data_IF_475008086836
#
_entry.id   IF_475008086836
#
_cell.length_a   1.000
_cell.length_b   1.000
_cell.length_c   1.000
_cell.angle_alpha   90.00
_cell.angle_beta   90.00
_cell.angle_gamma   90.00
#
_symmetry.space_group_name_H-M   'P 1'
#
loop_
_entity.id
_entity.type
_entity.pdbx_description
1 polymer ?
#
# COMPACT_ATOMS: atom_id res chain seq x y z
N UNK A 1 9.68 9.96 2.31
CA UNK A 1 9.91 8.94 2.59
C UNK A 1 9.90 8.86 3.96
N UNK A 2 11.12 9.33 4.65
CA UNK A 2 11.30 9.49 5.94
C UNK A 2 10.57 10.13 6.80
N UNK A 3 9.50 11.06 6.15
CA UNK A 3 8.34 11.42 6.73
C UNK A 3 6.99 11.06 6.64
N UNK A 4 7.02 9.91 6.11
CA UNK A 4 5.48 9.17 5.82
C UNK A 4 5.39 8.40 6.96
N UNK A 5 3.60 8.35 7.17
CA UNK A 5 2.92 7.69 8.12
C UNK A 5 2.69 6.25 7.13
N UNK A 6 2.83 5.21 7.41
CA UNK A 6 2.47 3.73 6.77
C UNK A 6 1.19 3.19 7.49
N UNK A 7 0.18 2.89 6.82
CA UNK A 7 -0.23 1.48 7.63
C UNK A 7 -0.95 0.46 6.77
N UNK A 8 -0.86 -1.00 7.87
CA UNK A 8 -1.21 -1.73 7.02
C UNK A 8 -2.09 -2.58 8.25
N UNK A 9 -2.79 -3.65 7.94
CA UNK A 9 -3.44 -4.32 8.52
C UNK A 9 -2.87 -4.65 9.82
N UNK A 10 -1.79 -6.00 9.83
CA UNK A 10 -1.10 -6.18 10.95
C UNK A 10 0.50 -6.40 10.39
N UNK A 11 1.05 -6.85 11.28
CA UNK A 11 2.58 -6.56 11.05
C UNK A 11 3.41 -7.69 10.01
N UNK A 12 2.45 -9.26 10.08
CA UNK A 12 3.09 -10.21 9.30
C UNK A 12 1.99 -10.06 7.90
N UNK A 13 1.97 -9.49 7.48
CA UNK A 13 1.40 -9.37 5.89
C UNK A 13 1.50 -10.23 4.94
N UNK A 14 0.35 -11.26 5.20
CA UNK A 14 0.89 -12.39 3.29
C UNK A 14 1.66 -13.20 3.73
N UNK A 15 2.92 -13.57 2.59
CA UNK A 15 4.07 -14.22 3.07
C UNK A 15 4.82 -14.06 3.55
N UNK A 16 6.05 -14.59 3.64
CA UNK A 16 7.20 -14.04 4.08
C UNK A 16 7.73 -13.40 2.97
N UNK A 17 7.40 -13.58 1.86
CA UNK A 17 8.16 -12.48 0.93
C UNK A 17 7.45 -11.11 0.72
N UNK A 18 6.13 -10.99 1.02
CA UNK A 18 5.41 -10.11 1.22
C UNK A 18 5.89 -9.09 2.61
N UNK A 19 5.93 -9.47 3.28
CA UNK A 19 6.16 -9.55 4.65
C UNK A 19 8.07 -8.84 4.61
N UNK A 20 8.37 -9.29 4.26
CA UNK A 20 9.90 -8.69 3.35
C UNK A 20 9.95 -7.49 2.61
N UNK A 21 8.88 -7.15 2.04
CA UNK A 21 8.76 -5.95 0.77
C UNK A 21 8.10 -5.09 1.74
N UNK A 22 6.93 -5.04 2.83
CA UNK A 22 6.31 -4.57 3.49
C UNK A 22 7.70 -4.05 4.15
N UNK A 23 8.42 -4.57 4.89
CA UNK A 23 9.68 -4.33 5.67
C UNK A 23 10.62 -2.95 5.14
N UNK A 24 10.58 -3.30 3.80
CA UNK A 24 11.67 -2.63 3.07
C UNK A 24 11.09 -0.79 3.11
N UNK A 25 10.00 -0.91 2.71
CA UNK A 25 9.21 0.07 2.87
C UNK A 25 9.38 0.63 4.06
N UNK A 26 8.83 -0.12 5.19
CA UNK A 26 8.62 0.29 6.35
C UNK A 26 10.00 0.87 7.26
N UNK A 27 10.93 0.15 7.46
CA UNK A 27 12.16 0.77 7.63
C UNK A 27 12.45 2.16 7.28
N UNK A 28 12.27 2.50 6.29
CA UNK A 28 12.33 4.22 6.07
C UNK A 28 11.26 4.84 6.03
N UNK A 29 10.00 4.47 6.63
CA UNK A 29 8.85 5.30 6.83
C UNK A 29 8.93 6.19 8.51
N UNK A 30 8.49 7.03 8.84
CA UNK A 30 8.62 7.55 9.74
C UNK A 30 7.71 7.13 10.89
N UNK A 31 6.31 6.70 10.37
CA UNK A 31 5.30 6.26 11.44
C UNK A 31 4.47 5.04 11.21
N UNK A 32 4.90 3.53 11.45
CA UNK A 32 3.66 2.82 10.49
C UNK A 32 3.18 2.18 11.93
N UNK A 33 1.65 2.06 11.69
CA UNK A 33 0.59 1.69 12.48
C UNK A 33 -0.39 0.80 11.82
N UNK A 34 -1.01 -0.28 12.32
CA UNK A 34 -1.52 -1.51 11.99
C UNK A 34 -3.18 -1.34 12.65
N UNK A 35 -3.80 -2.58 12.04
CA UNK A 35 -5.39 -2.64 12.54
C UNK A 35 -6.32 -1.92 12.55
N UNK A 36 -6.42 -1.13 11.13
CA UNK A 36 -7.41 -0.66 10.84
C UNK A 36 -8.28 -0.91 9.29
N UNK A 37 -7.88 -1.66 9.07
CA UNK A 37 -8.32 -3.15 8.13
C UNK A 37 -8.41 -1.48 6.68
N UNK A 38 -9.96 -1.27 6.47
CA UNK A 38 -10.06 -0.26 4.74
C UNK A 38 -10.43 0.81 5.32
N UNK A 39 -10.02 0.94 6.42
CA UNK A 39 -10.86 2.43 6.87
C UNK A 39 -8.70 3.05 6.98
N UNK A 40 -8.08 2.24 6.76
CA UNK A 40 -7.03 3.14 6.13
C UNK A 40 -6.61 3.63 5.14
N UNK A 41 -7.33 3.44 3.96
CA UNK A 41 -7.37 4.00 2.66
C UNK A 41 -8.40 5.12 2.59
N UNK A 42 -9.76 5.09 3.70
CA UNK A 42 -10.14 6.63 3.78
C UNK A 42 -9.33 7.24 4.52
N UNK A 43 -8.30 7.08 5.53
CA UNK A 43 -7.30 8.08 5.96
C UNK A 43 -6.60 8.73 4.99
N UNK A 44 -6.32 7.83 4.41
CA UNK A 44 -5.25 8.43 2.83
C UNK A 44 -5.90 8.92 2.47
N UNK A 45 -7.46 9.25 2.22
CA UNK A 45 -7.73 9.90 0.68
C UNK A 45 -8.48 10.66 1.88
N UNK A 46 -8.54 10.79 2.94
CA UNK A 46 -8.83 12.16 3.63
C UNK A 46 -7.60 13.09 4.56
N UNK A 47 -6.14 13.00 3.66
CA UNK A 47 -5.04 13.13 3.81
C UNK A 47 -4.42 12.85 5.46
N UNK A 48 -4.66 12.07 6.24
CA UNK A 48 -4.44 12.05 7.36
C UNK A 48 -3.25 10.95 7.57
N UNK A 49 -3.28 10.77 6.37
CA UNK A 49 -1.73 9.31 6.55
C UNK A 49 -1.51 9.50 4.88
N UNK A 50 -0.12 8.89 4.50
CA UNK A 50 0.51 9.03 3.15
C UNK A 50 0.54 7.76 2.22
N UNK A 51 0.58 6.37 3.38
CA UNK A 51 0.97 5.17 2.66
C UNK A 51 -0.07 3.87 3.00
N UNK A 52 -0.20 2.90 2.50
CA UNK A 52 -0.93 1.85 2.86
C UNK A 52 0.06 0.40 2.20
N UNK A 53 0.17 -0.38 2.91
CA UNK A 53 0.66 -1.10 1.99
C UNK A 53 -0.04 -2.76 2.57
N UNK A 54 -0.45 -3.41 1.51
CA UNK A 54 -1.03 -4.50 2.02
C UNK A 54 -1.01 -6.09 1.34
N UNK A 55 -0.65 -7.23 1.67
CA UNK A 55 -0.45 -8.42 0.51
C UNK A 55 -1.97 -9.18 1.06
N UNK A 56 -2.17 -10.09 0.17
CA UNK A 56 -3.18 -11.48 0.00
C UNK A 56 -4.96 -10.69 0.21
N UNK A 57 -4.60 -9.58 -0.57
CA UNK A 57 -6.06 -8.99 -0.57
C UNK A 57 -7.32 -9.91 -1.29
N UNK A 58 -8.22 -9.76 -1.42
CA UNK A 58 -8.73 -10.24 -2.33
C UNK A 58 -9.39 -9.08 -3.18
N UNK A 59 -9.82 -9.32 -4.38
CA UNK A 59 -11.01 -8.37 -5.10
C UNK A 59 -11.84 -7.01 -4.62
N UNK A 60 -12.70 -7.94 -3.99
CA UNK A 60 -13.57 -7.25 -3.20
C UNK A 60 -13.20 -6.42 -2.25
N UNK A 61 -12.02 -6.97 -1.44
CA UNK A 61 -11.42 -5.85 -0.52
C UNK A 61 -10.84 -4.23 -1.28
N UNK A 62 -10.26 -4.20 -1.89
CA UNK A 62 -9.93 -3.14 -2.89
C UNK A 62 -10.22 -2.65 -3.85
N UNK A 63 -11.81 -2.74 -4.31
CA UNK A 63 -11.63 -2.27 -5.61
C UNK A 63 -12.77 -0.96 -5.00
N UNK A 64 -13.56 -1.09 -3.60
CA UNK A 64 -13.90 0.62 -3.28
C UNK A 64 -13.05 0.95 -2.27
N UNK A 65 -12.33 1.24 -1.98
CA UNK A 65 -10.94 1.72 -1.55
C UNK A 65 -9.92 2.18 -2.89
N UNK A 66 -9.92 1.76 -3.91
CA UNK A 66 -9.22 1.94 -5.47
C UNK A 66 -10.04 3.87 -5.60
N UNK A 67 -11.60 3.69 -5.58
CA UNK A 67 -12.30 4.36 -5.99
C UNK A 67 -12.11 5.19 -5.30
N UNK A 68 -12.26 5.57 -3.59
CA UNK A 68 -12.52 6.44 -2.96
C UNK A 68 -10.64 7.50 -2.62
N UNK A 69 -9.74 6.12 -3.23
CA UNK A 69 -8.49 6.70 -2.96
C UNK A 69 -7.99 7.58 -4.07
N UNK A 70 -8.51 7.00 -5.16
CA UNK A 70 -8.50 7.62 -6.88
C UNK A 70 -9.48 9.03 -6.66
N UNK A 71 -10.26 9.28 -5.96
CA UNK A 71 -11.52 10.50 -6.34
C UNK A 71 -10.41 11.76 -5.71
N UNK A 72 -9.98 10.85 -4.14
CA UNK A 72 -8.93 12.62 -3.71
C UNK A 72 -7.63 12.76 -4.07
N UNK A 73 -7.76 12.08 -5.51
CA UNK A 73 -6.27 12.11 -6.05
C UNK A 73 -5.08 11.49 -5.68
N UNK A 74 -5.14 10.29 -5.11
CA UNK A 74 -4.54 9.62 -4.79
C UNK A 74 -3.85 8.23 -5.79
N UNK A 75 -2.94 7.75 -5.62
CA UNK A 75 -2.78 6.54 -6.31
C UNK A 75 -2.97 5.10 -5.30
N UNK A 76 -3.26 4.23 -6.41
CA UNK A 76 -3.78 2.98 -6.14
C UNK A 76 -2.86 1.68 -7.10
N UNK A 77 -1.92 1.15 -6.75
CA UNK A 77 -1.13 0.07 -8.11
C UNK A 77 -0.85 -1.28 -7.22
N UNK A 78 -0.53 -2.25 -7.84
CA UNK A 78 0.25 -3.40 -7.34
C UNK A 78 1.32 -3.06 -6.94
N UNK A 79 2.32 -4.09 -6.27
CA UNK A 79 3.46 -3.55 -6.21
C UNK A 79 4.97 -3.57 -7.80
N UNK A 80 4.18 -3.63 -8.23
CA UNK A 80 5.31 -3.64 -9.87
C UNK A 80 4.40 -2.12 -10.53
N UNK A 81 3.91 -1.38 -9.98
CA UNK A 81 3.21 -0.30 -10.44
C UNK A 81 1.89 -0.64 -11.60
N UNK A 82 1.24 -1.83 -12.01
CA UNK A 82 0.57 -2.17 -12.75
C UNK A 82 -0.93 -1.92 -11.59
N UNK A 83 -1.65 -2.25 -12.45
CA UNK A 83 -3.66 -2.32 -11.90
C UNK A 83 -3.81 -2.96 -10.52
N UNK A 84 -4.05 -2.45 -9.76
CA UNK A 84 -4.40 -3.69 -8.15
C UNK A 84 -6.04 -4.05 -8.00
N UNK A 85 -6.80 -3.92 -8.95
CA UNK A 85 -8.19 -4.19 -8.95
C UNK A 85 -8.73 -5.66 -8.80
N UNK A 86 -7.61 -6.50 -8.94
CA UNK A 86 -7.77 -8.17 -8.64
C UNK A 86 -6.77 -8.39 -7.35
N UNK A 87 -6.40 -7.40 -6.70
CA UNK A 87 -6.44 -7.86 -4.83
C UNK A 87 -4.82 -8.01 -5.40
N UNK A 88 -4.27 -8.87 -4.01
CA UNK A 88 -2.46 -9.10 -4.08
C UNK A 88 -2.20 -8.40 -3.10
N UNK A 89 -1.33 -8.14 -3.52
CA UNK A 89 -0.19 -7.10 -3.37
C UNK A 89 -0.42 -5.60 -3.65
N UNK A 90 -0.44 -4.82 -2.51
CA UNK A 90 -1.60 -3.46 -2.96
C UNK A 90 -0.58 -2.10 -2.01
N UNK A 91 -0.30 -1.40 -2.82
CA UNK A 91 0.35 -0.13 -2.36
C UNK A 91 -0.86 0.80 -3.00
N UNK A 92 -0.97 1.99 -1.96
CA UNK A 92 -1.56 3.28 -2.03
C UNK A 92 -1.00 4.35 -1.44
N UNK A 93 -0.94 5.23 -2.34
CA UNK A 93 0.06 6.69 -2.13
C UNK A 93 -0.72 7.82 -2.26
N UNK A 94 -0.23 9.27 -1.30
CA UNK A 94 -1.15 10.10 -1.10
C UNK A 94 -0.66 11.25 -2.58
N UNK A 95 0.54 10.96 -3.39
CA UNK A 95 1.49 11.17 -4.17
C UNK A 95 2.27 10.09 -4.85
N UNK A 96 2.16 10.88 -6.34
CA UNK A 96 2.94 9.93 -7.01
C UNK A 96 4.89 9.86 -6.78
N UNK A 97 5.08 11.57 -6.67
CA UNK A 97 6.34 11.06 -6.30
C UNK A 97 6.75 10.27 -4.97
N UNK A 98 5.81 10.49 -3.80
CA UNK A 98 5.89 9.19 -2.57
C UNK A 98 5.81 7.57 -3.60
N UNK A 99 5.18 7.62 -4.09
CA UNK A 99 4.75 5.97 -5.29
C UNK A 99 6.47 5.60 -5.73
N UNK A 100 6.90 6.86 -6.35
CA UNK A 100 8.16 6.92 -7.13
C UNK A 100 9.16 6.19 -5.88
N UNK A 101 9.18 6.82 -4.73
CA UNK A 101 10.46 6.09 -3.94
C UNK A 101 10.05 4.68 -3.51
N UNK A 102 8.77 4.39 -3.19
CA UNK A 102 8.33 3.26 -2.41
C UNK A 102 8.52 2.25 -3.60
N UNK A 103 8.04 1.97 -5.29
CA UNK A 103 7.67 1.08 -5.51
C UNK A 103 9.37 0.20 -6.24
N UNK A 104 10.36 0.84 -6.49
CA UNK A 104 11.55 0.84 -6.22
C UNK A 104 11.73 -0.52 -5.36
N UNK A 105 11.46 -0.25 -3.52
CA UNK A 105 12.02 -0.64 -2.64
C UNK A 105 10.89 -1.82 -2.53
N UNK A 106 9.83 -2.40 -3.23
CA UNK A 106 8.83 -3.22 -2.89
C UNK A 106 9.30 -3.83 -4.31
N UNK A 107 9.39 -3.50 -5.42
CA UNK A 107 9.80 -4.54 -6.08
C UNK A 107 10.53 -5.71 -6.46
N UNK A 108 11.64 -5.82 -5.86
CA UNK A 108 12.31 -6.85 -5.35
C UNK A 108 11.30 -8.10 -4.48
N UNK A 109 10.27 -7.63 -4.53
CA UNK A 109 9.50 -8.62 -3.73
C UNK A 109 7.66 -9.00 -4.07
N UNK A 110 8.00 -8.20 -5.43
CA UNK A 110 6.34 -8.45 -6.33
C UNK A 110 6.49 -9.51 -6.59
N UNK A 111 5.35 -10.22 -6.78
CA UNK A 111 5.09 -11.35 -7.94
C UNK A 111 4.35 -10.95 -8.90
N UNK A 112 4.13 -11.83 -10.11
CA UNK A 112 4.10 -11.69 -11.02
C UNK A 112 2.73 -11.34 -11.16
N UNK A 113 1.81 -10.34 -11.69
CA UNK A 113 0.53 -9.93 -12.23
C UNK A 113 -0.15 -11.58 -12.73
N UNK A 114 -1.26 -12.00 -12.29
CA UNK A 114 -2.32 -12.95 -13.12
C UNK A 114 -2.85 -12.23 -14.30
#
# INVERSE_FOLDING_TARGET
MDQATLFSTYPEIGTKKDYQGFRAVADHANLVRYGVDCYAYALLAAGQIDLVIEAGLNAYDIQAPIAVVEAAGGLVTNWQGGPAHLGGQVVACASQDLLNEVLPLLAPYAVAAK
#
